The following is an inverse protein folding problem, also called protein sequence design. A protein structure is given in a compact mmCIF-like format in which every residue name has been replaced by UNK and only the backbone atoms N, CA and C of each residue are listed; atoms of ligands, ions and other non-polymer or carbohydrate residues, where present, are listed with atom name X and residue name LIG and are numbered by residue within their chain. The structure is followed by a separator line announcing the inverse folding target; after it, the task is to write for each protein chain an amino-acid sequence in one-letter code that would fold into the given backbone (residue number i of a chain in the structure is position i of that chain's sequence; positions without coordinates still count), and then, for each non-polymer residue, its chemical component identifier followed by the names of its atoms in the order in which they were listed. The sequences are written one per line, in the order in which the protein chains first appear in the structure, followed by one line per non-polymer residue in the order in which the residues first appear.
data_IF_407112433090
#
_entry.id   IF_407112433090
#
_cell.length_a   1.000
_cell.length_b   1.000
_cell.length_c   1.000
_cell.angle_alpha   90.00
_cell.angle_beta   90.00
_cell.angle_gamma   90.00
#
_symmetry.space_group_name_H-M   'P 1'
#
loop_
_entity.id
_entity.type
_entity.pdbx_description
1 polymer ?
#
# COMPACT_ATOMS: atom_id res chain seq x y z
N UNK A 1 17.63 9.13 -20.26
CA UNK A 1 16.76 9.23 -19.31
C UNK A 1 15.94 7.58 -19.04
N UNK A 2 16.14 7.41 -17.60
CA UNK A 2 15.26 5.99 -17.33
C UNK A 2 14.16 5.68 -17.86
N UNK A 3 13.16 4.84 -18.28
CA UNK A 3 12.10 4.69 -19.20
C UNK A 3 10.43 5.04 -18.00
N UNK A 4 9.87 5.47 -18.58
CA UNK A 4 8.34 5.12 -17.81
C UNK A 4 8.12 3.88 -17.77
N UNK A 5 7.51 3.25 -16.56
CA UNK A 5 7.43 2.47 -15.95
C UNK A 5 5.47 2.54 -16.68
N UNK A 6 4.94 1.00 -16.97
CA UNK A 6 3.46 1.04 -16.27
C UNK A 6 2.78 1.24 -15.02
N UNK A 7 1.70 1.54 -14.86
CA UNK A 7 1.21 1.69 -13.46
C UNK A 7 1.72 0.80 -12.33
N UNK A 8 1.45 -0.67 -12.57
CA UNK A 8 1.43 -1.94 -11.82
C UNK A 8 2.88 -1.82 -11.25
N UNK A 9 3.57 -2.01 -12.89
CA UNK A 9 5.76 -1.90 -12.41
C UNK A 9 5.95 -0.79 -11.93
N UNK A 10 5.41 0.67 -12.03
CA UNK A 10 5.85 1.54 -11.12
C UNK A 10 5.25 1.67 -9.70
N UNK A 11 4.43 1.24 -9.54
CA UNK A 11 4.02 0.85 -8.04
C UNK A 11 4.33 -0.49 -7.73
N UNK A 12 5.05 -1.33 -8.11
CA UNK A 12 5.67 -2.22 -7.62
C UNK A 12 7.23 -1.96 -7.91
N UNK A 13 7.80 -1.16 -8.02
CA UNK A 13 9.01 -0.57 -7.71
C UNK A 13 9.37 0.14 -6.46
N UNK A 14 8.01 1.01 -6.37
CA UNK A 14 7.95 2.11 -5.59
C UNK A 14 7.73 1.25 -3.66
N UNK A 15 6.72 -0.16 -3.39
CA UNK A 15 6.89 -0.99 -3.03
C UNK A 15 8.45 -1.98 -2.87
N UNK A 16 9.06 -2.32 -3.62
CA UNK A 16 10.70 -2.58 -3.56
C UNK A 16 11.21 -1.75 -2.58
N UNK A 17 11.28 -0.19 -2.90
CA UNK A 17 11.92 0.73 -1.87
C UNK A 17 11.54 0.36 -0.62
N UNK A 18 10.22 0.24 -0.05
CA UNK A 18 10.38 0.18 1.24
C UNK A 18 10.30 -0.95 1.17
N UNK A 19 10.47 -2.28 1.17
CA UNK A 19 10.67 -3.50 1.67
C UNK A 19 12.41 -3.16 1.29
N UNK A 20 13.19 -2.67 0.53
CA UNK A 20 14.86 -2.58 0.71
C UNK A 20 15.01 -1.48 1.71
N UNK A 21 14.11 -0.54 1.88
CA UNK A 21 14.79 0.28 2.96
C UNK A 21 14.31 0.92 4.40
N UNK A 22 13.16 0.37 4.13
CA UNK A 22 12.01 0.25 5.47
C UNK A 22 12.66 -0.53 6.26
N UNK A 23 12.26 -0.23 8.05
CA UNK A 23 12.69 -1.53 9.05
C UNK A 23 11.14 -1.85 9.12
N UNK A 24 9.98 -1.57 8.79
CA UNK A 24 8.84 -2.12 9.05
C UNK A 24 7.96 -3.31 8.28
N UNK A 25 8.25 -2.87 6.84
CA UNK A 25 7.87 -3.49 5.74
C UNK A 25 7.98 -5.03 6.06
N UNK A 26 9.27 -5.22 5.50
CA UNK A 26 10.00 -6.30 5.60
C UNK A 26 9.94 -7.46 6.64
N UNK A 27 9.94 -6.81 7.91
CA UNK A 27 9.37 -7.50 9.17
C UNK A 27 8.14 -8.06 9.01
N UNK A 28 6.77 -6.84 9.08
CA UNK A 28 5.63 -7.06 8.99
C UNK A 28 4.90 -7.93 8.10
N UNK A 29 5.41 -7.62 6.25
CA UNK A 29 4.45 -7.83 5.11
C UNK A 29 5.62 -8.90 4.50
N UNK A 30 6.90 -8.81 4.68
CA UNK A 30 7.83 -9.68 3.59
C UNK A 30 7.02 -10.18 2.50
N UNK A 31 7.27 -11.62 2.75
CA UNK A 31 6.87 -12.06 1.07
C UNK A 31 5.32 -12.61 0.78
N UNK A 32 4.85 -11.81 2.42
CA UNK A 32 2.69 -12.33 2.04
C UNK A 32 2.27 -11.33 1.27
N UNK A 33 2.70 -9.80 1.15
CA UNK A 33 1.85 -9.18 0.66
C UNK A 33 2.37 -9.24 -0.63
N UNK A 34 1.26 -8.47 -1.56
CA UNK A 34 1.52 -8.64 -3.10
C UNK A 34 0.71 -7.66 -3.53
N UNK A 35 0.90 -6.61 -4.18
CA UNK A 35 0.44 -6.16 -5.23
C UNK A 35 -0.11 -6.65 -6.69
N UNK A 36 -1.24 -6.74 -6.61
CA UNK A 36 -1.87 -7.50 -7.71
C UNK A 36 -2.97 -6.72 -9.01
N UNK A 37 -2.76 -5.63 -8.56
CA UNK A 37 -2.95 -4.68 -9.88
C UNK A 37 -3.12 -2.85 -9.53
N UNK A 38 -2.15 -2.84 -10.76
CA UNK A 38 -2.63 -0.95 -10.16
C UNK A 38 -2.88 -0.38 -11.74
N UNK A 39 -3.63 0.78 -11.36
CA UNK A 39 -3.99 1.95 -12.01
C UNK A 39 -3.95 3.05 -11.82
N UNK A 40 -4.06 4.35 -12.56
CA UNK A 40 -3.91 5.57 -12.17
C UNK A 40 -4.70 5.80 -10.98
N UNK A 41 -4.53 5.96 -9.44
CA UNK A 41 -5.24 6.59 -8.65
C UNK A 41 -5.69 5.39 -7.92
N UNK A 42 -5.70 4.03 -8.36
CA UNK A 42 -6.25 2.61 -7.23
C UNK A 42 -4.97 1.98 -7.41
N UNK A 43 -4.89 0.95 -6.30
CA UNK A 43 -3.66 -0.26 -6.45
C UNK A 43 -4.69 -0.76 -5.64
N UNK A 44 -4.43 -2.30 -6.36
CA UNK A 44 -5.22 -3.83 -6.05
C UNK A 44 -4.27 -4.48 -5.40
N UNK A 45 -4.07 -5.03 -3.73
CA UNK A 45 -3.54 -6.09 -3.48
C UNK A 45 -3.89 -7.16 -2.22
N UNK A 46 -2.79 -7.95 -2.17
CA UNK A 46 -3.12 -9.08 -1.01
C UNK A 46 -2.41 -9.12 0.14
N UNK A 47 -2.52 -9.99 0.86
CA UNK A 47 -1.97 -10.41 2.19
C UNK A 47 -2.32 -11.53 2.96
N UNK A 48 -1.70 -12.54 2.36
CA UNK A 48 -1.56 -14.01 3.23
C UNK A 48 -1.01 -13.79 4.67
N UNK A 49 -2.13 -14.20 5.47
CA UNK A 49 -2.22 -14.24 6.59
C UNK A 49 -1.14 -15.02 7.59
N UNK A 50 -0.49 -14.60 8.19
CA UNK A 50 0.82 -15.10 9.42
C UNK A 50 0.27 -14.98 10.71
N UNK A 51 1.42 -15.50 11.27
CA UNK A 51 1.33 -15.34 13.07
C UNK A 51 1.44 -14.01 13.45
N UNK A 52 2.55 -13.84 12.83
CA UNK A 52 3.24 -12.36 13.23
C UNK A 52 2.22 -11.62 12.59
N UNK A 53 1.46 -11.48 11.33
CA UNK A 53 -0.10 -10.45 11.50
C UNK A 53 -0.83 -10.61 12.63
N UNK A 54 -0.91 -11.52 13.29
CA UNK A 54 -2.19 -11.49 14.35
C UNK A 54 -1.87 -10.80 15.88
N UNK A 55 -3.43 -10.81 16.39
CA UNK A 55 -3.14 -10.51 17.66
C UNK A 55 -3.47 -11.60 18.54
N UNK A 56 -3.40 -11.09 20.01
CA UNK A 56 -3.66 -12.21 20.87
C UNK A 56 -4.98 -13.10 20.69
N UNK A 57 -5.96 -12.94 19.76
CA UNK A 57 -7.28 -13.69 19.61
C UNK A 57 -7.14 -14.72 18.29
N UNK A 58 -5.99 -14.74 17.85
CA UNK A 58 -5.26 -15.21 16.33
C UNK A 58 -5.70 -14.34 15.17
N UNK A 59 -6.58 -13.48 15.08
CA UNK A 59 -7.14 -13.00 14.26
C UNK A 59 -6.37 -11.62 13.75
N UNK A 60 -5.96 -11.34 12.29
CA UNK A 60 -5.05 -10.36 11.84
C UNK A 60 -5.51 -8.88 12.81
N UNK A 61 -4.26 -8.76 13.31
CA UNK A 61 -3.98 -7.05 14.71
C UNK A 61 -4.73 -5.79 13.65
N UNK A 62 -5.27 -5.47 14.34
CA UNK A 62 -5.67 -4.07 14.19
C UNK A 62 -4.53 -3.32 13.87
N UNK A 63 -3.46 -2.88 14.55
CA UNK A 63 -2.35 -2.76 14.19
C UNK A 63 -1.79 -2.95 12.79
N UNK A 64 -1.61 -3.94 12.56
CA UNK A 64 -1.58 -4.74 11.00
C UNK A 64 -2.11 -3.82 9.95
N UNK A 65 -3.22 -3.68 10.16
CA UNK A 65 -4.43 -3.46 9.47
C UNK A 65 -3.72 -1.77 9.40
N UNK A 66 -3.53 -1.23 10.20
CA UNK A 66 -3.69 0.28 10.07
C UNK A 66 -2.14 0.79 9.67
N UNK A 67 -0.77 -0.07 9.87
CA UNK A 67 0.43 -0.32 8.75
C UNK A 67 -0.15 -0.27 7.42
N UNK A 68 -0.99 -1.64 7.08
CA UNK A 68 -0.93 -1.40 5.62
C UNK A 68 -2.19 -0.24 5.11
N UNK A 69 -2.88 0.35 5.81
CA UNK A 69 -3.46 1.87 5.23
C UNK A 69 -2.48 2.81 5.41
N UNK A 70 -1.32 3.25 6.11
CA UNK A 70 0.10 3.57 6.19
C UNK A 70 0.52 3.74 4.62
N UNK A 71 0.92 2.38 4.41
CA UNK A 71 1.60 1.66 3.07
C UNK A 71 0.65 1.90 1.54
N UNK A 72 -0.93 1.28 2.09
CA UNK A 72 -1.24 1.20 0.59
C UNK A 72 -2.28 3.08 0.23
N UNK A 73 -2.09 3.79 1.43
CA UNK A 73 -1.86 5.18 0.81
C UNK A 73 -1.24 5.83 0.15
N UNK A 74 0.41 4.76 0.62
CA UNK A 74 1.40 5.80 0.41
C UNK A 74 1.67 5.15 -1.88
N UNK A 75 0.77 3.64 -2.04
CA UNK A 75 1.54 2.97 -2.69
C UNK A 75 -0.16 3.90 -3.96
N UNK A 76 -1.03 3.99 -3.50
CA UNK A 76 -1.99 4.67 -4.07
C UNK A 76 -1.63 6.38 -4.42
N UNK A 77 -0.51 7.21 -3.52
CA UNK A 77 0.15 8.23 -4.67
C UNK A 77 0.94 7.68 -5.40
N UNK A 78 1.45 6.59 -5.75
CA UNK A 78 2.44 6.09 -6.06
C UNK A 78 1.93 5.84 -7.64
N UNK A 79 0.57 5.57 -7.39
CA UNK A 79 -0.32 5.47 -8.71
C UNK A 79 -0.52 6.42 -9.24
N UNK A 80 -0.49 7.68 -8.82
CA UNK A 80 -0.73 9.07 -9.79
C UNK A 80 0.94 9.13 -9.98
N UNK A 81 2.05 8.36 -10.49
CA UNK A 81 3.53 8.46 -10.78
C UNK A 81 4.51 8.89 -10.05
N UNK A 82 3.88 9.27 -8.72
CA UNK A 82 5.05 9.39 -7.77
C UNK A 82 5.74 8.56 -6.98
N UNK A 83 7.34 8.56 -7.20
CA UNK A 83 8.24 8.11 -6.13
C UNK A 83 8.37 8.03 -5.17
N UNK A 84 8.55 9.29 -4.79
CA UNK A 84 8.45 9.97 -3.41
C UNK A 84 7.02 10.09 -3.35
N UNK A 85 6.06 9.59 -2.05
CA UNK A 85 5.06 9.35 -1.67
C UNK A 85 4.68 10.67 -0.64
N UNK A 86 5.46 11.46 -0.20
CA UNK A 86 5.91 12.19 0.83
C UNK A 86 5.19 11.64 2.07
N UNK A 87 4.75 12.32 3.32
CA UNK A 87 4.93 12.08 4.89
C UNK A 87 3.20 12.24 5.73
N UNK A 88 3.13 11.14 6.26
CA UNK A 88 1.63 11.08 6.95
C UNK A 88 1.62 12.48 8.06
N UNK A 89 0.23 12.72 7.52
CA UNK A 89 -0.47 13.76 8.52
C UNK A 89 -0.86 13.34 9.35
N UNK A 90 -2.08 12.37 9.06
CA UNK A 90 -3.25 11.71 9.71
C UNK A 90 -3.52 10.58 8.99
N UNK A 91 -4.09 9.64 10.09
CA UNK A 91 -4.40 8.46 9.69
C UNK A 91 -5.36 7.38 10.30
N UNK A 92 -6.80 7.09 9.81
CA UNK A 92 -7.84 6.75 10.79
C UNK A 92 -7.92 5.68 10.29
N UNK A 93 -8.49 4.35 11.15
CA UNK A 93 -8.63 3.17 10.45
C UNK A 93 -10.29 2.90 11.48
N UNK A 94 -10.73 2.15 10.70
CA UNK A 94 -12.16 1.54 10.97
C UNK A 94 -12.60 0.46 11.12
N UNK A 95 -12.74 -0.18 11.81
CA UNK A 95 -12.82 -1.94 11.96
C UNK A 95 -14.35 -2.47 12.28
N UNK A 96 -14.59 -2.99 11.53
CA UNK A 96 -15.99 -3.35 10.55
C UNK A 96 -16.30 -5.23 11.55
N UNK A 97 -15.69 -5.97 10.67
CA UNK A 97 -15.99 -7.73 10.73
C UNK A 97 -14.32 -8.25 10.69
N UNK A 98 -14.66 -9.06 11.62
CA UNK A 98 -13.48 -10.23 11.78
C UNK A 98 -12.28 -10.08 10.16
N UNK A 99 -11.34 -9.65 10.50
CA UNK A 99 -10.45 -9.49 9.01
C UNK A 99 -9.64 -10.82 8.70
N UNK A 100 -9.57 -12.12 9.55
CA UNK A 100 -9.28 -13.20 8.80
C UNK A 100 -7.88 -13.77 10.00
N UNK A 101 -8.17 -14.63 9.79
CA UNK A 101 -7.13 -15.76 10.19
C UNK A 101 -5.63 -16.34 9.76
N UNK A 102 -4.42 -17.37 10.14
CA UNK A 102 -3.57 -17.34 9.81
C UNK A 102 -4.02 -18.57 8.85
N UNK A 103 -3.49 -18.10 7.59
CA UNK A 103 -3.84 -19.27 6.60
C UNK A 103 -4.66 -18.38 5.58
N UNK A 104 -5.40 -17.57 5.93
CA UNK A 104 -6.99 -16.66 4.57
C UNK A 104 -5.62 -15.70 4.04
N UNK A 105 -6.70 -15.71 3.00
CA UNK A 105 -6.14 -14.48 2.04
C UNK A 105 -7.25 -13.16 2.50
N UNK A 106 -6.73 -11.96 2.43
CA UNK A 106 -6.81 -10.90 2.79
C UNK A 106 -6.77 -10.03 1.76
N UNK A 107 -7.88 -9.73 0.82
CA UNK A 107 -7.51 -8.37 -0.04
C UNK A 107 -8.02 -7.10 0.13
N UNK A 108 -7.20 -6.32 -0.30
CA UNK A 108 -7.39 -4.95 -0.01
C UNK A 108 -7.22 -3.99 -1.41
N UNK A 109 -7.84 -2.95 -1.47
CA UNK A 109 -8.00 -1.65 -2.63
C UNK A 109 -7.80 -0.47 -1.91
N UNK A 110 -6.48 0.26 -2.09
CA UNK A 110 -6.11 1.77 -2.12
C UNK A 110 -6.33 2.26 -3.09
N UNK A 111 -7.19 3.75 -2.80
CA UNK A 111 -7.60 4.89 -3.73
C UNK A 111 -6.69 6.01 -3.66
N UNK A 112 -6.63 6.78 -4.57
CA UNK A 112 -6.13 8.22 -4.35
C UNK A 112 -7.68 8.75 -4.76
N UNK A 113 -8.47 9.36 -3.92
CA UNK A 113 -9.30 9.86 -3.80
C UNK A 113 -8.81 11.39 -4.52
N UNK A 114 -8.15 12.13 -3.94
CA UNK A 114 -8.09 13.35 -3.98
C UNK A 114 -6.00 13.51 -3.97
N UNK A 115 -5.45 14.15 -5.29
CA UNK A 115 -4.25 14.50 -5.36
C UNK A 115 -3.97 16.19 -5.66
N UNK A 116 -3.70 16.84 -4.12
CA UNK A 116 -3.65 18.56 -4.65
C UNK A 116 -2.27 18.73 -4.76
N UNK A 117 -1.42 20.09 -4.60
CA UNK A 117 -0.31 20.81 -5.18
C UNK A 117 0.62 19.86 -3.67
N UNK A 118 -0.03 20.41 -2.06
CA UNK A 118 0.56 20.02 -0.68
C UNK A 118 0.04 18.58 0.08
N UNK A 119 -1.23 18.57 -0.75
CA UNK A 119 -1.86 17.22 0.39
C UNK A 119 -2.64 15.61 -1.01
N UNK A 120 -2.60 15.24 -0.35
CA UNK A 120 -3.10 13.84 -0.69
C UNK A 120 -3.79 13.26 0.18
N UNK A 121 -5.41 12.71 -0.30
CA UNK A 121 -6.05 12.42 0.63
C UNK A 121 -6.46 10.58 -0.33
N UNK A 122 -6.42 9.44 0.48
CA UNK A 122 -6.14 8.31 0.27
C UNK A 122 -7.44 7.47 1.26
N UNK A 123 -8.06 6.71 0.70
CA UNK A 123 -8.91 5.60 1.35
C UNK A 123 -8.16 4.34 1.11
N UNK A 124 -8.41 3.18 1.97
CA UNK A 124 -8.09 2.03 2.30
C UNK A 124 -8.49 0.91 2.46
N UNK A 125 -9.54 0.02 1.59
CA UNK A 125 -10.69 -1.07 1.97
C UNK A 125 -9.92 -2.56 2.56
N UNK A 126 -10.64 -3.23 3.12
CA UNK A 126 -9.63 -4.50 3.12
C UNK A 126 -11.18 -5.47 3.53
N UNK A 127 -10.88 -6.47 2.80
CA UNK A 127 -12.16 -7.61 2.37
C UNK A 127 -11.51 -8.70 2.89
N UNK A 128 -12.14 -9.07 3.92
CA UNK A 128 -11.83 -10.68 4.35
C UNK A 128 -11.88 -11.72 3.24
N UNK A 129 -11.53 -13.45 3.99
CA UNK A 129 -12.15 -14.39 2.92
C UNK A 129 -13.54 -14.68 2.38
N UNK A 130 -14.59 -14.16 2.63
CA UNK A 130 -15.71 -14.22 2.69
C UNK A 130 -16.41 -12.79 1.57
N UNK A 131 -15.42 -12.23 1.68
CA UNK A 131 -15.53 -10.82 0.63
C UNK A 131 -16.71 -10.17 1.31
N UNK A 132 -16.46 -10.03 2.61
CA UNK A 132 -16.85 -8.89 3.93
C UNK A 132 -16.02 -7.92 3.96
N UNK A 133 -16.50 -6.53 4.00
CA UNK A 133 -15.36 -5.38 4.56
C UNK A 133 -14.81 -5.60 5.62
N UNK A 134 -13.96 -5.89 6.09
CA UNK A 134 -13.15 -6.27 7.63
C UNK A 134 -12.82 -4.81 7.87
N UNK A 135 -12.29 -4.06 7.04
CA UNK A 135 -12.07 -3.13 7.99
C UNK A 135 -11.95 -1.84 6.27
N UNK A 136 -11.79 -0.18 6.82
CA UNK A 136 -11.60 0.56 6.34
C UNK A 136 -10.23 1.46 6.52
N UNK A 137 -9.74 2.59 5.61
CA UNK A 137 -9.14 3.73 6.53
C UNK A 137 -8.93 4.65 6.20
N UNK A 138 -8.68 5.91 5.93
CA UNK A 138 -8.16 6.82 5.90
C UNK A 138 -6.71 7.37 5.84
N UNK A 139 -5.79 8.05 4.90
CA UNK A 139 -4.78 8.49 5.21
C UNK A 139 -4.41 9.79 4.19
N UNK A 140 -4.23 10.51 5.34
CA UNK A 140 -3.38 12.07 4.53
C UNK A 140 -2.07 12.11 4.52
N UNK A 141 -1.72 12.56 3.34
CA UNK A 141 -0.23 12.84 3.17
C UNK A 141 0.22 14.18 2.54
N UNK A 142 1.35 14.57 3.22
CA UNK A 142 1.97 15.91 2.88
C UNK A 142 2.67 15.44 1.53
N UNK A 143 2.59 15.72 0.63
CA UNK A 143 3.53 15.79 -0.81
C UNK A 143 3.64 17.03 -1.44
N UNK A 144 4.04 18.43 -1.04
CA UNK A 144 4.69 19.44 -1.38
C UNK A 144 5.48 19.25 -1.91
N UNK A 145 6.84 18.34 -1.39
CA UNK A 145 8.27 17.53 -1.84
C UNK A 145 8.33 17.47 -2.84
N UNK A 146 7.21 16.41 -3.15
CA UNK A 146 7.79 15.00 -4.38
C UNK A 146 7.66 15.17 -5.47
N UNK A 147 7.02 16.89 -6.15
CA UNK A 147 6.81 17.61 -7.43
C UNK A 147 8.19 17.31 -7.95
N UNK A 148 9.25 16.71 -7.81
CA UNK A 148 10.47 17.35 -8.46
C UNK A 148 10.83 16.17 -9.04
N UNK A 149 10.10 14.71 -8.68
CA UNK A 149 10.43 13.76 -9.73
C UNK A 149 9.75 13.47 -10.96
N UNK A 150 10.26 12.79 -12.29
CA UNK A 150 9.36 12.69 -13.30
C UNK A 150 8.76 11.78 -13.27
N UNK A 151 7.37 11.56 -13.32
CA UNK A 151 6.06 10.84 -13.23
C UNK A 151 6.40 9.34 -13.86
N UNK A 152 6.19 8.63 -13.19
CA UNK A 152 6.68 7.00 -13.42
C UNK A 152 7.67 6.66 -13.57
N UNK A 153 8.68 7.14 -13.16
CA UNK A 153 9.74 6.67 -13.44
C UNK A 153 10.84 6.67 -11.99
N UNK A 154 11.51 5.07 -11.54
CA UNK A 154 11.70 4.66 -10.89
C UNK A 154 13.16 5.27 -10.66
N UNK A 155 14.42 4.81 -9.78
CA UNK A 155 15.61 5.26 -9.40
C UNK A 155 15.67 3.52 -10.44
N UNK A 156 16.93 2.94 -10.83
CA UNK A 156 17.33 1.86 -11.47
C UNK A 156 17.16 0.81 -10.44
N UNK A 157 17.92 1.08 -9.07
CA UNK A 157 18.18 0.22 -7.98
C UNK A 157 16.80 -0.34 -7.35
N UNK A 158 15.35 -0.10 -7.43
CA UNK A 158 14.46 0.02 -6.93
C UNK A 158 13.65 -0.53 -8.55
N UNK A 159 13.81 -0.92 -9.37
CA UNK A 159 13.18 -1.36 -10.74
C UNK A 159 12.54 -2.52 -10.21
N UNK A 160 11.06 -2.71 -10.51
CA UNK A 160 10.47 -4.03 -10.09
C UNK A 160 11.24 -4.68 -11.43
N UNK A 161 11.33 -6.43 -11.22
CA UNK A 161 11.12 -7.19 -12.21
C UNK A 161 10.25 -7.37 -13.04
N UNK A 162 9.85 -8.02 -14.28
CA UNK A 162 8.63 -8.17 -15.55
C UNK A 162 8.96 -9.52 -14.98
N UNK A 163 7.35 -9.42 -13.92
CA UNK A 163 6.55 -11.19 -14.05
C UNK A 163 6.21 -11.15 -15.68
N UNK A 164 6.42 -12.59 -16.20
CA UNK A 164 6.01 -12.95 -17.26
C UNK A 164 4.30 -13.61 -17.16
#
# INVERSE_FOLDING_TARGET
MAPKLPPLRFVRSVFKSFTKDSGLEPRLLGNNFRVTGASVGKVDFELAIQKEHTNRLSTIHGGTLASLVDLGGSLAVASKGRFMTGVSTDINVTYLNPGGKPGDIMTGTATCDKMGRTLAYTTVTFFNNKGELAARGSHTKYIAKTWGSEDFVAPDEYVAEEEK
#
